data_IF_425461561381
#
_entry.id   IF_425461561381
#
_cell.length_a   1.000
_cell.length_b   1.000
_cell.length_c   1.000
_cell.angle_alpha   90.00
_cell.angle_beta   90.00
_cell.angle_gamma   90.00
#
_symmetry.space_group_name_H-M   'P 1'
#
loop_
_entity.id
_entity.type
_entity.pdbx_description
1 polymer ?
#
# COMPACT_ATOMS: atom_id res chain seq x y z
N UNK A 1 -4.91 -18.35 -24.47
CA UNK A 1 -5.36 -17.37 -23.50
C UNK A 1 -5.52 -15.85 -24.17
N UNK A 2 -7.12 -15.44 -23.63
CA UNK A 2 -6.74 -14.44 -23.78
C UNK A 2 -5.75 -13.67 -23.55
N UNK A 3 -5.48 -12.25 -24.37
CA UNK A 3 -4.60 -11.18 -23.99
C UNK A 3 -5.12 -10.41 -22.82
N UNK A 4 -6.55 -10.24 -22.66
CA UNK A 4 -7.04 -9.46 -21.12
C UNK A 4 -6.66 -10.60 -20.00
N UNK A 5 -7.21 -11.86 -20.07
CA UNK A 5 -6.51 -12.67 -19.03
C UNK A 5 -4.97 -12.62 -18.69
N UNK A 6 -4.00 -12.63 -19.17
CA UNK A 6 -3.15 -11.91 -19.35
C UNK A 6 -2.72 -11.23 -18.58
N UNK A 7 -2.81 -9.98 -19.19
CA UNK A 7 -2.81 -8.56 -18.56
C UNK A 7 -3.26 -8.51 -17.04
N UNK A 8 -4.81 -9.08 -16.84
CA UNK A 8 -5.45 -9.31 -15.66
C UNK A 8 -4.37 -9.72 -14.97
N UNK A 9 -3.85 -11.27 -14.93
CA UNK A 9 -3.21 -11.89 -13.84
C UNK A 9 -1.68 -10.77 -13.81
N UNK A 10 -0.64 -9.98 -15.04
CA UNK A 10 0.09 -9.11 -14.95
C UNK A 10 -0.05 -7.95 -13.71
N UNK A 11 -1.15 -7.51 -13.47
CA UNK A 11 -1.28 -6.29 -13.31
C UNK A 11 -2.21 -7.06 -11.57
N UNK A 12 -2.87 -7.73 -11.29
CA UNK A 12 -2.69 -8.44 -9.70
C UNK A 12 -1.73 -8.67 -9.32
N UNK A 13 -0.70 -9.20 -9.92
CA UNK A 13 0.83 -9.88 -9.42
C UNK A 13 1.55 -8.56 -9.40
N UNK A 14 1.57 -7.85 -9.83
CA UNK A 14 2.23 -6.36 -9.63
C UNK A 14 1.78 -5.59 -8.85
N UNK A 15 0.46 -5.54 -8.40
CA UNK A 15 -0.17 -5.14 -7.14
C UNK A 15 0.26 -5.59 -5.91
N UNK A 16 -0.25 -7.22 -5.78
CA UNK A 16 0.18 -7.97 -4.54
C UNK A 16 2.24 -7.75 -4.31
N UNK A 17 2.55 -7.70 -5.57
CA UNK A 17 4.14 -7.64 -5.31
C UNK A 17 4.07 -6.05 -4.27
N UNK A 18 3.92 -4.91 -5.25
CA UNK A 18 4.10 -3.74 -4.47
C UNK A 18 3.20 -3.47 -2.69
N UNK A 19 2.51 -3.99 -3.24
CA UNK A 19 1.52 -4.31 -1.66
C UNK A 19 2.50 -5.11 -0.45
N UNK A 20 2.96 -6.51 -0.89
CA UNK A 20 4.18 -6.62 0.10
C UNK A 20 5.25 -6.18 -0.05
N UNK A 21 5.67 -5.62 -0.59
CA UNK A 21 6.93 -4.51 -0.78
C UNK A 21 7.00 -3.31 0.36
N UNK A 22 5.75 -2.72 0.01
CA UNK A 22 5.15 -1.61 0.67
C UNK A 22 5.14 -2.06 2.53
N UNK A 23 4.39 -3.44 2.72
CA UNK A 23 3.96 -3.63 4.08
C UNK A 23 5.17 -3.89 4.99
N UNK A 24 6.30 -4.91 4.10
CA UNK A 24 7.87 -5.28 4.08
C UNK A 24 8.99 -3.96 4.55
N UNK A 25 8.55 -2.60 4.24
CA UNK A 25 9.58 -1.61 4.49
C UNK A 25 9.02 -1.35 5.78
N UNK A 26 7.85 -1.43 6.73
CA UNK A 26 7.43 -1.24 8.33
C UNK A 26 8.77 -1.81 8.73
N UNK A 27 9.33 -3.05 8.32
CA UNK A 27 10.16 -4.04 9.26
C UNK A 27 11.57 -3.32 9.58
N UNK A 28 12.38 -2.71 8.36
CA UNK A 28 13.56 -1.66 8.76
C UNK A 28 13.10 -0.20 9.25
N UNK A 29 12.09 0.16 9.78
CA UNK A 29 11.88 1.51 9.99
C UNK A 29 12.79 2.50 11.09
N UNK A 30 13.44 1.83 12.04
CA UNK A 30 14.55 2.60 12.30
C UNK A 30 15.66 3.24 11.07
N UNK A 31 16.01 2.05 10.17
CA UNK A 31 17.02 2.23 9.20
C UNK A 31 16.76 3.11 8.20
N UNK A 32 15.04 2.87 7.67
CA UNK A 32 14.42 3.50 6.49
C UNK A 32 14.12 5.16 7.58
N UNK A 33 13.72 5.36 8.26
CA UNK A 33 13.99 6.59 8.86
C UNK A 33 15.24 7.42 8.72
N UNK A 34 16.36 6.78 9.65
CA UNK A 34 17.10 7.13 9.64
C UNK A 34 17.91 7.45 8.20
N UNK A 35 17.73 7.16 7.42
CA UNK A 35 18.04 6.84 5.63
C UNK A 35 17.24 7.92 5.66
N UNK A 36 16.09 8.10 5.20
CA UNK A 36 15.08 9.14 4.85
C UNK A 36 15.63 10.37 5.09
N UNK A 37 16.01 10.66 6.50
CA UNK A 37 16.70 11.66 7.24
C UNK A 37 17.86 12.54 6.50
N UNK A 38 19.09 11.53 5.81
CA UNK A 38 20.10 11.60 5.28
C UNK A 38 19.57 12.10 4.18
N UNK A 39 18.81 11.62 3.41
CA UNK A 39 18.15 12.09 2.20
C UNK A 39 17.55 13.74 1.78
N UNK A 40 16.80 13.82 3.08
CA UNK A 40 15.89 15.09 3.33
C UNK A 40 16.93 16.06 3.68
N UNK A 41 18.07 15.68 4.36
CA UNK A 41 18.99 16.80 4.61
C UNK A 41 19.41 17.93 3.58
N UNK A 42 19.59 17.08 2.02
CA UNK A 42 19.84 18.26 1.32
C UNK A 42 18.56 18.93 0.40
N UNK A 43 17.33 18.77 0.79
CA UNK A 43 16.50 19.17 0.53
C UNK A 43 16.20 20.60 1.40
N UNK A 44 16.38 20.49 2.81
CA UNK A 44 15.89 21.89 3.43
C UNK A 44 14.73 21.68 4.34
N UNK A 45 14.23 22.55 4.60
CA UNK A 45 12.91 22.70 5.58
C UNK A 45 11.51 23.00 4.46
N UNK A 46 10.99 22.55 5.03
CA UNK A 46 9.87 21.63 6.27
C UNK A 46 10.90 20.08 6.31
N UNK A 47 11.02 19.90 5.35
CA UNK A 47 11.39 17.74 4.69
C UNK A 47 12.57 17.12 6.05
N UNK A 48 13.73 18.00 6.31
CA UNK A 48 15.06 17.57 6.98
C UNK A 48 14.19 18.08 7.99
N UNK A 49 13.58 18.77 8.57
CA UNK A 49 13.18 19.25 9.76
C UNK A 49 12.32 18.09 10.77
N UNK A 50 11.61 17.08 9.59
CA UNK A 50 10.45 16.32 10.19
C UNK A 50 11.43 15.06 10.26
N UNK A 51 11.71 14.48 9.07
CA UNK A 51 12.75 13.23 9.10
C UNK A 51 13.49 12.92 10.15
N UNK A 52 14.50 14.10 10.13
CA UNK A 52 15.12 14.39 11.74
C UNK A 52 14.55 14.04 12.90
N UNK A 53 13.39 14.49 12.90
CA UNK A 53 12.81 14.18 14.50
C UNK A 53 12.32 13.32 14.53
N UNK A 54 11.60 12.46 13.24
CA UNK A 54 11.36 11.06 12.98
C UNK A 54 12.04 9.83 13.25
N UNK A 55 13.45 9.88 12.93
CA UNK A 55 14.42 9.22 12.96
C UNK A 55 14.71 9.38 14.27
N UNK A 56 14.87 10.08 14.58
CA UNK A 56 15.44 10.50 16.25
C UNK A 56 14.71 9.78 17.19
N UNK A 57 13.09 9.95 17.22
CA UNK A 57 12.16 9.42 17.68
C UNK A 57 11.99 8.14 18.03
N UNK A 58 12.08 7.51 16.17
CA UNK A 58 12.28 5.78 16.35
C UNK A 58 13.59 5.29 16.87
N UNK A 59 14.23 5.91 16.39
CA UNK A 59 15.97 5.04 16.96
C UNK A 59 15.74 5.21 18.63
N UNK A 60 15.06 6.26 19.44
CA UNK A 60 14.78 6.03 20.65
C UNK A 60 14.25 4.87 21.09
N UNK A 61 12.81 4.63 20.57
CA UNK A 61 12.36 3.73 20.93
C UNK A 61 12.81 2.30 20.82
N UNK A 62 13.32 2.49 19.42
CA UNK A 62 14.57 0.98 19.38
C UNK A 62 15.36 0.57 20.17
N UNK A 63 15.90 1.78 21.23
CA UNK A 63 16.96 1.45 22.13
C UNK A 63 16.05 1.39 23.29
N UNK A 64 15.01 2.14 23.69
CA UNK A 64 14.54 2.11 25.30
C UNK A 64 13.66 0.49 24.83
N UNK A 65 12.53 0.73 24.21
CA UNK A 65 11.44 -0.26 24.16
C UNK A 65 11.57 -0.94 22.90
N UNK A 66 12.16 -1.83 22.42
CA UNK A 66 11.71 -2.31 20.74
C UNK A 66 10.98 -3.50 20.73
N UNK A 67 10.32 -3.73 21.64
CA UNK A 67 9.05 -4.73 21.85
C UNK A 67 7.72 -3.67 20.99
N UNK A 68 7.69 -2.53 20.97
CA UNK A 68 6.75 -1.49 20.13
C UNK A 68 6.97 -2.09 18.61
N UNK A 69 8.12 -2.38 18.23
CA UNK A 69 8.17 -2.28 16.92
C UNK A 69 7.24 -4.04 16.33
N UNK A 70 6.71 -4.60 17.39
CA UNK A 70 5.99 -5.61 17.00
C UNK A 70 4.72 -5.04 16.37
N UNK A 71 4.74 -4.03 16.91
CA UNK A 71 3.02 -3.16 16.22
C UNK A 71 3.15 -3.05 14.46
N UNK A 72 4.63 -2.49 14.45
CA UNK A 72 5.25 -2.71 12.85
C UNK A 72 5.07 -3.90 11.74
N UNK A 73 5.79 -4.97 13.16
CA UNK A 73 5.90 -6.53 12.11
C UNK A 73 4.54 -6.65 11.61
N UNK A 74 3.37 -6.54 12.71
CA UNK A 74 1.46 -6.90 12.47
C UNK A 74 1.67 -6.33 11.46
N UNK A 75 1.53 -4.94 11.48
CA UNK A 75 1.46 -3.99 10.04
C UNK A 75 1.85 -4.93 8.48
N UNK A 76 3.12 -4.96 8.87
CA UNK A 76 3.90 -5.97 7.52
C UNK A 76 3.07 -6.76 7.33
N UNK A 77 2.90 -7.67 8.50
CA UNK A 77 2.06 -9.24 8.03
C UNK A 77 0.62 -9.08 7.73
N UNK A 78 -0.06 -8.07 8.09
CA UNK A 78 -0.96 -7.46 7.39
C UNK A 78 -1.23 -7.22 6.10
N UNK A 79 -0.21 -6.66 5.17
CA UNK A 79 -0.18 -6.37 3.67
C UNK A 79 -0.24 -8.07 3.13
N UNK A 80 0.85 -8.61 3.35
CA UNK A 80 1.16 -9.99 2.95
C UNK A 80 0.04 -10.70 3.35
N UNK A 81 -0.82 -10.26 4.56
CA UNK A 81 -2.41 -11.35 4.20
C UNK A 81 -3.58 -10.56 3.42
N UNK A 82 -3.11 -9.18 3.21
CA UNK A 82 -4.24 -8.77 2.42
C UNK A 82 -3.52 -8.95 0.95
N UNK A 83 -2.69 -9.00 0.49
CA UNK A 83 -2.09 -9.67 -1.11
C UNK A 83 -2.42 -10.91 -1.33
N UNK A 84 -2.50 -12.11 0.01
CA UNK A 84 -2.52 -12.89 -0.14
C UNK A 84 -4.30 -13.07 -0.62
N UNK A 85 -5.07 -12.48 0.23
CA UNK A 85 -6.73 -12.05 -0.73
C UNK A 85 -6.52 -12.29 -1.96
N UNK A 86 -5.92 -11.55 -2.97
CA UNK A 86 -5.93 -11.24 -3.90
C UNK A 86 -5.43 -12.54 -5.27
N UNK A 87 -5.11 -13.78 -4.71
CA UNK A 87 -4.70 -14.85 -5.03
C UNK A 87 -5.93 -15.88 -5.42
N UNK A 88 -7.11 -15.54 -5.32
CA UNK A 88 -8.50 -15.56 -5.91
C UNK A 88 -8.77 -15.19 -7.50
N UNK A 89 -8.92 -13.99 -7.07
CA UNK A 89 -8.72 -12.70 -8.42
C UNK A 89 -7.58 -13.34 -9.72
N UNK A 90 -6.57 -13.42 -8.93
CA UNK A 90 -5.41 -13.89 -9.75
C UNK A 90 -5.54 -15.72 -10.80
N UNK A 91 -6.35 -16.38 -9.91
CA UNK A 91 -6.87 -17.96 -10.37
C UNK A 91 -7.92 -17.70 -11.55
N UNK A 92 -9.34 -16.97 -10.57
CA UNK A 92 -10.36 -16.76 -10.97
C UNK A 92 -10.82 -15.50 -11.03
N UNK A 93 -10.56 -14.58 -12.41
CA UNK A 93 -10.72 -12.85 -11.87
C UNK A 93 -12.22 -12.84 -12.27
N UNK A 94 -13.27 -14.00 -12.59
CA UNK A 94 -14.10 -13.40 -13.21
C UNK A 94 -15.40 -13.41 -11.52
N UNK A 95 -14.89 -14.83 -11.40
CA UNK A 95 -16.12 -15.02 -9.67
C UNK A 95 -15.47 -14.20 -8.91
N UNK A 96 -14.07 -13.45 -8.84
CA UNK A 96 -13.42 -13.09 -7.65
C UNK A 96 -13.19 -11.69 -7.87
N UNK A 97 -14.61 -11.17 -8.88
CA UNK A 97 -14.57 -9.85 -8.75
C UNK A 97 -14.86 -8.87 -7.71
N UNK A 98 -15.58 -9.19 -6.99
CA UNK A 98 -15.50 -8.56 -5.34
C UNK A 98 -14.63 -8.26 -4.69
N UNK A 99 -13.26 -9.18 -4.29
CA UNK A 99 -12.15 -8.91 -4.35
C UNK A 99 -11.24 -7.40 -4.38
N UNK A 100 -11.79 -7.27 -5.98
CA UNK A 100 -11.25 -6.22 -6.55
C UNK A 100 -11.62 -5.24 -6.22
N UNK A 101 -13.17 -5.28 -6.19
CA UNK A 101 -13.95 -3.83 -5.91
C UNK A 101 -13.31 -3.34 -4.04
N UNK A 102 -13.47 -4.74 -3.39
CA UNK A 102 -13.00 -4.38 -1.87
C UNK A 102 -11.77 -4.16 -1.86
N UNK A 103 -10.61 -4.20 -2.84
CA UNK A 103 -9.30 -3.52 -2.79
C UNK A 103 -9.56 -2.17 -2.91
N UNK A 104 -10.28 -1.62 -4.30
CA UNK A 104 -10.68 -0.16 -4.57
C UNK A 104 -11.56 0.31 -3.44
N UNK A 105 -12.29 -0.07 -2.38
CA UNK A 105 -12.37 0.60 -1.16
C UNK A 105 -11.35 0.65 0.01
N UNK A 106 -10.85 -0.42 0.03
CA UNK A 106 -9.41 -0.09 1.08
C UNK A 106 -8.46 0.80 0.14
N UNK A 107 -8.22 1.43 -0.82
CA UNK A 107 -7.66 2.02 -1.56
C UNK A 107 -8.51 3.14 -1.40
N UNK A 108 -9.45 3.69 -1.33
CA UNK A 108 -10.37 4.91 -0.71
C UNK A 108 -10.24 5.19 0.38
N UNK A 109 -10.32 3.97 1.76
CA UNK A 109 -10.44 4.32 3.18
C UNK A 109 -8.92 4.75 3.38
N UNK A 110 -7.90 4.74 2.34
CA UNK A 110 -6.22 5.17 2.72
C UNK A 110 -6.03 7.10 2.96
N UNK A 111 -7.30 7.73 2.10
CA UNK A 111 -7.31 8.99 2.39
C UNK A 111 -7.82 9.24 3.47
N UNK A 112 -9.41 9.11 3.89
CA UNK A 112 -9.48 9.56 5.45
C UNK A 112 -8.48 9.15 6.89
N UNK A 113 -8.25 7.87 6.33
CA UNK A 113 -7.22 7.73 7.62
C UNK A 113 -6.09 8.53 7.75
N UNK A 114 -5.10 8.73 6.26
CA UNK A 114 -3.97 9.70 6.47
C UNK A 114 -4.84 11.60 6.74
N UNK A 115 -5.91 11.78 6.18
CA UNK A 115 -6.09 13.52 6.22
C UNK A 115 -7.23 13.48 7.67
N UNK A 116 -7.62 12.30 8.19
CA UNK A 116 -8.48 12.19 9.31
C UNK A 116 -7.86 12.06 10.96
N UNK A 117 -6.42 10.92 10.96
CA UNK A 117 -5.21 10.21 12.08
C UNK A 117 -4.63 11.26 11.87
N UNK A 118 -4.17 11.44 10.94
CA UNK A 118 -2.51 11.41 10.82
C UNK A 118 -2.24 12.90 11.62
N UNK A 119 -3.39 13.95 11.23
CA UNK A 119 -3.52 14.93 12.08
C UNK A 119 -3.43 14.97 13.41
N UNK A 120 -4.01 13.62 13.96
CA UNK A 120 -4.22 13.92 15.81
C UNK A 120 -3.16 13.52 16.24
N UNK A 121 -2.21 12.82 15.05
CA UNK A 121 -0.65 12.05 15.74
C UNK A 121 0.15 13.46 15.40
N UNK A 122 0.31 14.80 14.97
CA UNK A 122 0.59 15.24 14.73
C UNK A 122 1.90 15.75 13.32
N UNK A 123 1.20 14.26 12.33
CA UNK A 123 2.00 14.65 10.81
C UNK A 123 1.66 15.50 9.99
N UNK A 124 2.82 16.14 9.42
CA UNK A 124 2.86 17.18 8.67
C UNK A 124 2.10 17.08 7.16
N UNK A 125 1.68 18.21 6.85
CA UNK A 125 0.83 17.90 5.47
C UNK A 125 1.09 17.58 4.56
N UNK A 126 2.55 17.25 3.90
CA UNK A 126 3.23 16.54 3.08
C UNK A 126 3.17 14.74 3.20
N UNK A 127 3.78 15.02 4.27
CA UNK A 127 3.71 13.42 4.75
C UNK A 127 2.69 12.48 4.59
N UNK A 128 1.20 13.29 4.89
CA UNK A 128 0.14 12.88 5.04
C UNK A 128 -0.25 12.56 3.23
N UNK A 129 0.21 13.58 2.44
CA UNK A 129 -0.07 13.41 0.64
C UNK A 129 0.95 11.95 0.85
N UNK A 130 1.74 12.17 0.92
CA UNK A 130 2.92 10.46 0.74
C UNK A 130 2.24 9.76 1.17
N UNK A 131 1.54 9.64 2.46
CA UNK A 131 0.78 8.22 2.57
C UNK A 131 -0.74 8.36 1.89
N UNK A 132 -1.09 9.43 2.00
CA UNK A 132 -2.45 9.14 1.03
C UNK A 132 -1.98 8.86 -0.55
N UNK A 133 -0.96 8.99 -1.17
CA UNK A 133 -0.65 8.12 -2.22
C UNK A 133 -0.78 6.91 -2.45
N UNK A 134 -0.38 6.00 -1.12
CA UNK A 134 -0.51 4.61 -1.61
C UNK A 134 -2.43 4.26 -1.87
N UNK A 135 -3.42 4.99 -1.47
CA UNK A 135 -4.08 4.31 -2.04
C UNK A 135 -4.72 4.77 -3.50
N UNK A 136 -4.35 6.41 -3.49
CA UNK A 136 -4.20 6.91 -5.39
C UNK A 136 -3.74 5.61 -6.20
N UNK A 137 -2.35 5.40 -6.21
CA UNK A 137 -1.51 4.64 -6.67
C UNK A 137 -1.88 3.36 -6.89
N UNK A 138 -2.65 2.68 -5.86
CA UNK A 138 -2.95 1.25 -5.61
C UNK A 138 -4.22 1.06 -6.31
N UNK A 139 -5.26 2.07 -6.30
CA UNK A 139 -6.14 2.11 -6.67
C UNK A 139 -6.34 1.99 -8.55
N UNK A 140 -5.26 2.58 -9.51
CA UNK A 140 -4.95 2.47 -10.77
C UNK A 140 -4.92 1.32 -10.94
N UNK A 141 -3.96 -0.02 -10.60
CA UNK A 141 -3.98 -1.00 -11.28
C UNK A 141 -5.13 -1.68 -11.00
N UNK A 142 -5.37 -1.66 -10.32
CA UNK A 142 -7.09 -2.23 -9.83
C UNK A 142 -8.21 -2.00 -10.53
N UNK A 143 -7.94 -0.98 -11.00
CA UNK A 143 -9.20 -0.23 -11.68
C UNK A 143 -9.23 -0.52 -13.27
N UNK A 144 -8.07 -1.11 -13.45
CA UNK A 144 -7.63 -1.67 -14.50
C UNK A 144 -7.84 -3.10 -14.87
N UNK A 145 -7.76 -3.39 -13.79
CA UNK A 145 -8.44 -4.89 -14.03
C UNK A 145 -9.53 -5.24 -14.02
N UNK A 146 -10.68 -4.24 -12.81
CA UNK A 146 -12.02 -4.29 -12.72
C UNK A 146 -12.51 -4.43 -14.06
N UNK A 147 -12.30 -3.13 -14.95
CA UNK A 147 -12.67 -2.76 -16.51
C UNK A 147 -12.30 -4.13 -17.62
N UNK A 148 -11.23 -4.54 -17.38
CA UNK A 148 -10.90 -5.87 -17.55
C UNK A 148 -11.68 -7.22 -17.30
N UNK A 149 -11.96 -7.56 -15.97
CA UNK A 149 -12.81 -8.13 -15.53
C UNK A 149 -14.26 -8.31 -16.17
N UNK A 150 -14.87 -6.61 -16.12
CA UNK A 150 -16.08 -6.65 -16.93
C UNK A 150 -16.17 -6.99 -18.52
N UNK A 151 -15.07 -6.44 -19.08
CA UNK A 151 -15.05 -7.43 -20.23
C UNK A 151 -15.09 -8.61 -21.07
N UNK A 152 -14.23 -9.50 -19.90
CA UNK A 152 -14.45 -10.51 -19.90
C UNK A 152 -15.65 -11.06 -19.47
N UNK A 153 -16.28 -10.88 -18.33
CA UNK A 153 -17.48 -11.44 -18.08
C UNK A 153 -18.60 -11.23 -19.27
N UNK A 154 -18.66 -10.20 -19.81
CA UNK A 154 -19.64 -9.99 -21.16
C UNK A 154 -19.24 -10.61 -22.06
N UNK A 155 -17.82 -11.61 -22.44
CA UNK A 155 -17.62 -12.25 -23.24
C UNK A 155 -17.70 -13.26 -23.62
N UNK A 156 -18.19 -14.35 -21.79
CA UNK A 156 -18.44 -15.01 -21.39
C UNK A 156 -19.77 -15.47 -21.49
N UNK A 157 -20.75 -14.35 -21.01
CA UNK A 157 -22.17 -14.20 -21.18
C UNK A 157 -22.58 -14.43 -22.62
N UNK A 158 -21.88 -13.96 -24.07
CA UNK A 158 -22.27 -13.99 -25.03
C UNK A 158 -22.46 -15.41 -26.05
N UNK A 159 -21.42 -15.84 -24.80
CA UNK A 159 -20.86 -17.60 -25.46
C UNK A 159 -22.00 -18.88 -24.99
N UNK A 160 -22.46 -18.32 -23.82
CA UNK A 160 -23.58 -19.50 -23.58
C UNK A 160 -24.80 -19.36 -23.94
#
# INVERSE_FOLDING_TARGET
>A
MSTDLRSIRRWILFFMLALVISGLSAVPLEWGTAWLADVTAAWGEPWAGWSAHAAMAVGHVGATDPFLFYGTDWLAFAHVVIALAFVGPYRDPVQNRWVIEWGLWCCLLVLPLAFLWAPIRGIPFFWRCIDASFGVLGAIPLWLVLRRIDRLSALRNATS
#
